data_IF_896186330523
#
_entry.id   IF_896186330523
#
_cell.length_a   1.000
_cell.length_b   1.000
_cell.length_c   1.000
_cell.angle_alpha   90.00
_cell.angle_beta   90.00
_cell.angle_gamma   90.00
#
_symmetry.space_group_name_H-M   'P 1'
#
loop_
_entity.id
_entity.type
_entity.pdbx_description
1 polymer ?
#
# COMPACT_ATOMS: atom_id res chain seq x y z
N UNK A 1 -4.33 3.61 -30.68
CA UNK A 1 -3.99 4.08 -29.36
C UNK A 1 -4.92 3.43 -28.11
N UNK A 2 -4.10 2.62 -26.98
CA UNK A 2 -4.94 1.59 -26.09
C UNK A 2 -4.80 2.46 -24.94
N UNK A 3 -6.00 2.86 -24.48
CA UNK A 3 -6.83 3.80 -23.94
C UNK A 3 -6.23 3.20 -21.89
N UNK A 4 -5.36 3.65 -21.84
CA UNK A 4 -5.02 3.18 -20.11
C UNK A 4 -6.23 3.58 -19.33
N UNK A 5 -6.63 2.69 -18.21
CA UNK A 5 -7.53 2.67 -17.25
C UNK A 5 -7.18 2.83 -16.16
N UNK A 6 -7.67 3.82 -15.77
CA UNK A 6 -7.14 3.59 -13.89
C UNK A 6 -7.67 2.41 -13.38
N UNK A 7 -7.21 1.99 -12.39
CA UNK A 7 -7.37 0.61 -11.70
C UNK A 7 -7.08 1.71 -10.43
N UNK A 8 -8.23 1.22 -9.57
CA UNK A 8 -8.09 1.48 -8.19
C UNK A 8 -7.80 0.69 -7.25
N UNK A 9 -6.59 0.84 -6.46
CA UNK A 9 -5.94 -0.10 -5.37
C UNK A 9 -6.37 0.59 -3.99
N UNK A 10 -6.77 -0.33 -3.06
CA UNK A 10 -7.60 -0.05 -1.54
C UNK A 10 -6.54 -0.72 -1.12
N UNK A 11 -5.70 -0.35 -0.33
CA UNK A 11 -4.58 -0.32 0.87
C UNK A 11 -5.55 -0.71 1.96
N UNK A 12 -5.39 -2.03 2.94
CA UNK A 12 -5.68 -2.14 4.85
C UNK A 12 -4.32 -2.74 5.17
N UNK A 13 -3.81 -2.01 6.01
CA UNK A 13 -2.77 -2.69 6.32
C UNK A 13 -3.19 -2.72 8.43
N UNK A 14 -2.50 -4.07 9.14
CA UNK A 14 -2.92 -4.35 10.41
C UNK A 14 -1.63 -3.96 10.93
N UNK A 15 -1.10 -3.12 11.62
CA UNK A 15 0.07 -2.94 12.49
C UNK A 15 0.28 -2.48 13.95
N UNK A 16 1.27 -3.02 14.48
CA UNK A 16 2.09 -2.31 15.60
C UNK A 16 2.63 -1.48 15.56
N UNK A 17 2.64 -0.32 16.48
CA UNK A 17 3.36 1.26 16.64
C UNK A 17 3.76 1.42 17.61
N UNK A 18 5.29 1.98 18.23
CA UNK A 18 5.47 2.72 19.10
C UNK A 18 4.73 3.46 19.89
N UNK A 19 4.68 3.29 21.06
CA UNK A 19 3.83 4.11 22.24
C UNK A 19 3.74 5.46 22.23
N UNK A 20 4.61 5.86 21.59
CA UNK A 20 4.95 7.50 21.32
C UNK A 20 4.62 8.40 20.25
N UNK A 21 3.90 7.15 19.01
CA UNK A 21 4.18 8.01 17.68
C UNK A 21 2.72 8.02 17.40
N UNK A 22 2.24 9.35 16.65
CA UNK A 22 1.49 10.01 16.24
C UNK A 22 0.87 8.99 14.52
N UNK A 23 -0.08 8.25 14.67
CA UNK A 23 -0.81 7.54 13.85
C UNK A 23 -0.85 8.11 12.62
N UNK A 24 -1.37 9.52 12.74
CA UNK A 24 -1.54 10.25 11.62
C UNK A 24 -0.45 10.53 10.61
N UNK A 25 0.75 10.54 11.50
CA UNK A 25 2.19 10.80 10.85
C UNK A 25 2.53 9.44 10.06
N UNK A 26 2.14 8.23 10.47
CA UNK A 26 2.74 6.62 9.90
C UNK A 26 1.30 7.13 8.24
N UNK A 27 0.00 7.55 8.75
CA UNK A 27 -0.80 7.28 7.83
C UNK A 27 -0.72 8.22 6.33
N UNK A 28 -0.08 9.46 7.18
CA UNK A 28 0.26 10.64 5.49
C UNK A 28 1.70 10.03 5.21
N UNK A 29 2.64 9.31 5.61
CA UNK A 29 3.83 9.04 5.13
C UNK A 29 3.80 7.51 4.26
N UNK A 30 2.76 6.40 4.86
CA UNK A 30 2.16 5.51 4.42
C UNK A 30 1.61 6.12 2.67
N UNK A 31 1.03 7.10 2.74
CA UNK A 31 0.12 7.37 1.63
C UNK A 31 1.05 7.62 0.74
N UNK A 32 1.94 8.76 1.34
CA UNK A 32 2.98 9.28 0.37
C UNK A 32 4.14 7.85 -0.69
N UNK A 33 4.30 7.11 0.55
CA UNK A 33 5.19 6.14 -0.02
C UNK A 33 4.58 5.15 -1.39
N UNK A 34 2.79 4.97 -0.74
CA UNK A 34 2.69 3.87 -1.35
C UNK A 34 2.21 3.93 -2.67
N UNK A 35 1.71 5.64 -2.69
CA UNK A 35 1.53 6.52 -4.01
C UNK A 35 2.60 6.42 -5.17
N UNK A 36 3.97 6.49 -4.47
CA UNK A 36 4.93 6.54 -5.00
C UNK A 36 5.47 5.39 -5.67
N UNK A 37 5.25 3.96 -4.96
CA UNK A 37 5.38 2.67 -5.49
C UNK A 37 4.16 2.08 -6.43
N UNK A 38 3.16 2.54 -5.91
CA UNK A 38 2.09 1.95 -7.03
C UNK A 38 2.72 2.61 -9.08
N UNK A 39 3.18 4.24 -8.99
CA UNK A 39 3.14 4.85 -9.98
C UNK A 39 4.28 4.46 -10.25
N UNK A 40 5.75 4.58 -10.05
CA UNK A 40 6.74 4.01 -10.21
C UNK A 40 6.94 2.49 -10.42
N UNK A 41 6.87 1.27 -9.26
CA UNK A 41 7.33 0.16 -9.55
C UNK A 41 6.11 -0.75 -9.88
N UNK A 42 5.14 -0.51 -9.14
CA UNK A 42 4.15 -1.85 -9.76
C UNK A 42 3.55 -1.34 -10.89
N UNK A 43 3.22 -0.73 -11.64
CA UNK A 43 3.03 0.20 -12.76
C UNK A 43 3.62 -0.51 -14.07
N UNK A 44 5.33 -0.52 -13.95
CA UNK A 44 6.53 -1.08 -14.20
C UNK A 44 6.47 -2.72 -14.89
N UNK A 45 6.35 -3.50 -13.54
CA UNK A 45 6.23 -4.26 -12.92
C UNK A 45 4.74 -5.15 -13.24
N UNK A 46 3.81 -4.54 -13.42
CA UNK A 46 2.33 -5.05 -13.82
C UNK A 46 1.40 -6.01 -12.94
N UNK A 47 2.34 -5.64 -11.34
CA UNK A 47 1.77 -6.76 -10.10
C UNK A 47 1.94 -5.28 -8.66
N UNK A 48 0.85 -5.17 -7.98
CA UNK A 48 0.54 -4.37 -6.74
C UNK A 48 1.23 -5.92 -6.01
N UNK A 49 2.74 -5.99 -6.03
CA UNK A 49 2.87 -7.19 -5.02
C UNK A 49 2.61 -6.91 -3.31
N UNK A 50 1.96 -7.34 -2.68
CA UNK A 50 1.06 -7.60 -1.05
C UNK A 50 2.71 -7.21 0.02
N UNK A 51 3.81 -7.81 -0.30
CA UNK A 51 4.81 -7.78 0.53
C UNK A 51 5.57 -6.69 0.25
N UNK A 52 5.66 -6.07 -1.20
CA UNK A 52 6.67 -4.77 -1.23
C UNK A 52 5.36 -3.69 -0.55
N UNK A 53 4.23 -3.69 -0.34
CA UNK A 53 3.52 -3.19 0.73
C UNK A 53 3.42 -2.97 2.08
N UNK A 54 3.47 -4.17 2.23
CA UNK A 54 3.64 -4.79 4.11
C UNK A 54 5.56 -4.20 4.22
N UNK A 55 6.63 -4.48 3.35
CA UNK A 55 8.07 -3.45 3.27
C UNK A 55 7.84 -2.26 3.26
N UNK A 56 6.78 -1.66 2.62
CA UNK A 56 7.27 -0.02 2.54
C UNK A 56 6.38 0.44 3.93
N UNK A 57 5.39 -0.25 4.78
CA UNK A 57 4.65 0.04 5.92
C UNK A 57 5.38 -0.28 7.04
N UNK A 58 6.33 -1.16 6.66
CA UNK A 58 6.87 -1.49 7.71
C UNK A 58 8.50 -0.66 8.14
N UNK A 59 8.47 -0.27 6.89
CA UNK A 59 9.70 0.87 7.06
C UNK A 59 9.00 2.19 7.35
N UNK A 60 8.03 2.25 7.41
CA UNK A 60 7.78 3.98 8.06
C UNK A 60 8.20 3.74 9.48
N UNK A 61 8.66 5.13 10.00
CA UNK A 61 9.50 5.35 11.13
C UNK A 61 7.90 5.54 12.47
N UNK A 62 8.50 4.64 13.42
CA UNK A 62 7.28 4.22 14.46
C UNK A 62 6.41 3.04 14.24
N UNK A 63 6.88 2.38 13.06
CA UNK A 63 6.28 0.83 12.75
C UNK A 63 6.97 0.04 13.33
N UNK A 64 6.27 -0.86 14.04
CA UNK A 64 7.03 -1.86 14.79
C UNK A 64 7.15 -3.11 14.12
N UNK A 65 5.81 -3.54 13.63
CA UNK A 65 5.85 -4.71 13.03
C UNK A 65 4.41 -4.39 12.30
N UNK A 66 4.17 -5.16 11.06
CA UNK A 66 3.07 -5.39 9.81
C UNK A 66 2.42 -6.78 9.99
N UNK A 67 1.34 -6.92 10.99
CA UNK A 67 0.61 -8.20 10.91
C UNK A 67 -0.46 -8.38 9.80
N UNK A 68 -0.31 -7.53 8.75
CA UNK A 68 -1.66 -8.11 7.87
C UNK A 68 -1.78 -6.72 6.94
N UNK A 69 -1.48 -7.32 5.08
CA UNK A 69 -1.72 -6.57 4.29
C UNK A 69 -2.73 -7.01 3.47
N UNK A 70 -3.98 -6.38 3.08
CA UNK A 70 -4.97 -6.47 2.22
C UNK A 70 -4.85 -5.55 0.93
N UNK A 71 -4.87 -5.96 -0.29
CA UNK A 71 -5.03 -5.93 -1.68
C UNK A 71 -6.28 -5.63 -1.93
N UNK A 72 -7.16 -4.21 -2.00
CA UNK A 72 -8.53 -4.92 -2.65
C UNK A 72 -9.50 -5.79 -1.47
N UNK A 73 -9.55 -5.80 -0.64
CA UNK A 73 -9.84 -6.69 0.46
C UNK A 73 -9.34 -8.18 0.45
N UNK A 74 -8.04 -8.68 -0.36
CA UNK A 74 -7.49 -9.99 -0.38
C UNK A 74 -5.75 -10.01 0.12
N UNK A 75 -5.49 -11.10 0.61
CA UNK A 75 -4.15 -10.93 0.91
C UNK A 75 -3.25 -11.22 -0.17
N UNK A 76 -3.55 -11.20 -1.38
CA UNK A 76 -2.97 -12.06 -2.40
C UNK A 76 -2.26 -10.24 -3.55
N UNK A 77 -1.47 -10.69 -4.22
CA UNK A 77 -0.58 -9.78 -4.87
C UNK A 77 -2.13 -9.42 -5.83
N UNK A 78 -1.73 -8.33 -6.42
CA UNK A 78 -3.11 -7.93 -7.78
C UNK A 78 -2.28 -8.07 -8.87
N UNK A 79 -2.50 -8.46 -9.69
CA UNK A 79 -2.08 -8.26 -11.53
C UNK A 79 -2.83 -7.32 -12.44
N UNK A 80 -1.75 -6.97 -12.68
CA UNK A 80 -2.23 -5.62 -13.73
C UNK A 80 -2.35 -6.30 -15.03
N UNK A 81 -3.14 -5.48 -15.90
CA UNK A 81 -2.93 -5.81 -17.58
C UNK A 81 -2.07 -4.86 -17.80
N UNK A 82 -1.85 -4.90 -18.98
CA UNK A 82 -0.54 -3.82 -19.95
C UNK A 82 -1.15 -2.43 -19.64
N UNK A 83 -2.55 -1.81 -19.87
CA UNK A 83 -3.52 -1.09 -20.00
C UNK A 83 -3.86 -0.26 -18.89
N UNK A 84 -3.34 -1.01 -17.39
CA UNK A 84 -3.96 -0.85 -15.96
C UNK A 84 -3.19 0.42 -15.28
N UNK A 85 -3.68 1.69 -14.78
CA UNK A 85 -2.49 2.17 -14.20
C UNK A 85 -3.01 2.30 -12.91
N UNK A 86 -2.26 1.79 -11.60
CA UNK A 86 -2.67 1.68 -10.48
C UNK A 86 -2.78 2.92 -10.01
N UNK A 87 -3.99 3.11 -9.44
CA UNK A 87 -4.13 4.11 -8.60
C UNK A 87 -4.21 3.90 -6.95
N UNK A 88 -3.79 4.70 -5.78
CA UNK A 88 -4.50 4.33 -4.55
C UNK A 88 -5.67 5.26 -4.29
N UNK A 89 -6.75 4.27 -3.91
CA UNK A 89 -7.70 5.02 -3.91
C UNK A 89 -8.30 5.40 -1.98
N UNK A 90 -7.82 4.39 -1.60
CA UNK A 90 -7.82 4.56 -0.33
C UNK A 90 -6.38 3.44 0.61
N UNK A 91 -6.32 4.18 1.96
CA UNK A 91 -5.20 3.38 2.89
C UNK A 91 -6.28 3.49 3.94
N UNK A 92 -6.09 2.71 4.99
CA UNK A 92 -6.94 2.72 6.11
C UNK A 92 -5.63 1.56 6.89
N UNK A 93 -5.51 2.19 7.97
CA UNK A 93 -4.31 1.60 8.99
C UNK A 93 -5.22 1.33 9.93
N UNK A 94 -4.80 -0.21 10.76
CA UNK A 94 -5.71 -0.32 11.95
C UNK A 94 -4.40 -0.73 12.82
N UNK A 95 -4.30 -0.20 14.02
CA UNK A 95 -3.23 -0.54 15.17
C UNK A 95 -3.84 -1.43 15.89
N UNK A 96 -2.89 -2.56 16.07
CA UNK A 96 -3.39 -3.31 16.96
C UNK A 96 -2.10 -3.15 18.37
N UNK A 97 -2.77 -3.98 19.84
CA UNK A 97 -1.57 -3.89 20.74
C UNK A 97 -0.41 -5.14 20.61
#
# INVERSE_FOLDING_TARGET
>A
MQSVSGYDVRITATIKIDEDVDIETIKHEAKVQLIKYLREEAFEEKEVRNYKVATIIDRINGVRDVDRILLNDREQSIELSTNMLPKLAEVTINVTS
#
